data_IF_099827370806
#
_entry.id   IF_099827370806
#
_cell.length_a   1.000
_cell.length_b   1.000
_cell.length_c   1.000
_cell.angle_alpha   90.00
_cell.angle_beta   90.00
_cell.angle_gamma   90.00
#
_symmetry.space_group_name_H-M   'P 1'
#
loop_
_entity.id
_entity.type
_entity.pdbx_description
1 polymer ?
#
# COMPACT_ATOMS: atom_id res chain seq x y z
N UNK A 1 23.55 -6.15 12.08
CA UNK A 1 22.20 -7.10 11.27
C UNK A 1 22.96 -7.51 10.38
N UNK A 2 23.09 -9.05 10.19
CA UNK A 2 23.34 -9.67 8.96
C UNK A 2 22.13 -9.09 7.78
N UNK A 3 23.19 -9.63 6.42
CA UNK A 3 21.81 -9.16 5.43
C UNK A 3 21.16 -10.06 5.29
N UNK A 4 21.03 -11.37 5.20
CA UNK A 4 19.85 -12.16 5.37
C UNK A 4 19.15 -11.99 6.53
N UNK A 5 19.40 -11.47 7.90
CA UNK A 5 18.32 -11.08 8.74
C UNK A 5 17.66 -10.36 8.14
N UNK A 6 18.55 -9.19 7.64
CA UNK A 6 18.09 -7.99 7.70
C UNK A 6 16.44 -8.18 6.53
N UNK A 7 17.09 -8.86 5.78
CA UNK A 7 15.85 -9.53 4.64
C UNK A 7 15.14 -10.12 4.95
N UNK A 8 15.06 -11.14 5.81
CA UNK A 8 13.77 -12.15 6.82
C UNK A 8 12.99 -10.68 7.66
N UNK A 9 13.50 -10.21 8.27
CA UNK A 9 13.46 -9.05 9.16
C UNK A 9 12.26 -8.62 8.00
N UNK A 10 12.41 -7.42 6.96
CA UNK A 10 11.69 -6.74 6.35
C UNK A 10 10.56 -7.76 5.56
N UNK A 11 11.06 -8.74 5.09
CA UNK A 11 9.80 -9.76 4.26
C UNK A 11 8.45 -9.98 5.73
N UNK A 12 8.97 -10.20 6.66
CA UNK A 12 7.87 -10.47 7.50
C UNK A 12 6.94 -9.27 8.34
N UNK A 13 7.88 -8.01 8.19
CA UNK A 13 7.43 -6.89 8.83
C UNK A 13 5.87 -6.31 8.36
N UNK A 14 5.54 -6.67 6.78
CA UNK A 14 4.29 -6.06 6.24
C UNK A 14 3.18 -7.25 6.82
N UNK A 15 3.77 -8.45 7.43
CA UNK A 15 3.03 -9.85 7.28
C UNK A 15 2.34 -9.24 8.20
N UNK A 16 3.25 -9.32 9.46
CA UNK A 16 3.30 -8.89 11.42
C UNK A 16 2.36 -7.78 11.49
N UNK A 17 2.79 -6.58 10.65
CA UNK A 17 1.77 -5.57 10.92
C UNK A 17 0.31 -5.71 10.66
N UNK A 18 -0.09 -6.24 9.55
CA UNK A 18 -1.51 -6.47 9.23
C UNK A 18 -1.57 -7.64 9.97
N UNK A 19 -1.06 -8.43 10.58
CA UNK A 19 -2.15 -9.63 11.50
C UNK A 19 -2.58 -8.68 12.95
N UNK A 20 -1.24 -7.69 12.94
CA UNK A 20 -1.70 -7.22 14.58
C UNK A 20 -2.83 -6.46 14.52
N UNK A 21 -2.73 -5.38 13.30
CA UNK A 21 -3.80 -4.47 13.24
C UNK A 21 -5.35 -5.21 12.77
N UNK A 22 -5.28 -5.91 12.57
CA UNK A 22 -6.22 -6.58 12.59
C UNK A 22 -7.20 -7.64 13.68
N UNK A 23 -6.15 -8.85 13.89
CA UNK A 23 -6.42 -9.31 15.00
C UNK A 23 -6.07 -9.01 16.34
N UNK A 24 -5.48 -7.91 16.77
CA UNK A 24 -5.58 -7.04 18.15
C UNK A 24 -6.38 -5.80 18.28
N UNK A 25 -6.11 -5.23 17.26
CA UNK A 25 -7.59 -4.07 17.81
C UNK A 25 -6.39 -2.69 17.07
N UNK A 26 -7.58 -1.48 18.18
CA UNK A 26 -7.11 -0.52 18.25
C UNK A 26 -6.28 -0.41 19.94
N UNK A 27 -5.22 0.18 19.99
CA UNK A 27 -4.06 0.33 21.08
C UNK A 27 -4.10 1.65 21.39
N UNK A 28 -4.33 2.32 22.38
CA UNK A 28 -4.00 3.93 22.85
C UNK A 28 -2.59 3.81 22.49
N UNK A 29 -2.11 5.33 21.69
CA UNK A 29 -0.92 5.43 21.14
C UNK A 29 0.18 5.95 22.35
N UNK A 30 0.21 5.74 23.49
CA UNK A 30 1.04 5.74 24.26
C UNK A 30 1.67 4.57 24.49
N UNK A 31 0.89 3.51 23.91
CA UNK A 31 2.34 1.80 24.01
C UNK A 31 2.82 1.85 22.58
N UNK A 32 1.39 1.66 21.56
CA UNK A 32 1.98 1.32 19.66
C UNK A 32 3.06 2.33 19.47
N UNK A 33 3.28 3.70 19.62
CA UNK A 33 4.27 4.79 19.69
C UNK A 33 5.62 4.32 19.31
N UNK A 34 5.73 4.13 20.93
CA UNK A 34 7.27 3.91 21.38
C UNK A 34 7.65 2.47 20.19
N UNK A 35 6.88 1.35 20.39
CA UNK A 35 6.96 0.39 19.54
C UNK A 35 7.53 0.37 17.77
N UNK A 36 6.70 1.33 17.58
CA UNK A 36 6.72 1.86 15.90
C UNK A 36 7.84 2.50 15.84
N UNK A 37 8.25 3.48 16.54
CA UNK A 37 9.79 3.97 16.46
C UNK A 37 11.07 2.98 16.60
N UNK A 38 11.02 2.01 17.69
CA UNK A 38 12.14 1.46 17.65
C UNK A 38 12.06 0.39 16.27
N UNK A 39 11.18 -0.03 15.79
CA UNK A 39 10.64 -0.92 14.44
C UNK A 39 10.92 -0.22 13.09
N UNK A 40 10.82 1.32 13.21
CA UNK A 40 11.37 2.09 11.71
C UNK A 40 12.56 1.87 11.87
N UNK A 41 13.68 2.59 13.48
CA UNK A 41 14.60 2.55 13.46
C UNK A 41 15.31 1.10 12.76
N UNK A 42 14.39 -0.10 13.02
CA UNK A 42 15.13 -1.21 12.26
C UNK A 42 15.29 -1.29 11.07
N UNK A 43 13.88 -0.81 10.97
CA UNK A 43 13.18 -1.44 9.38
C UNK A 43 14.66 -0.38 8.69
N UNK A 44 14.62 0.67 8.49
CA UNK A 44 15.46 1.67 7.88
C UNK A 44 17.28 1.76 8.32
N UNK A 45 17.37 0.71 9.74
CA UNK A 45 18.97 0.10 9.30
C UNK A 45 18.55 -1.23 7.97
N UNK A 46 17.66 -2.00 8.56
CA UNK A 46 17.74 -3.26 7.71
C UNK A 46 18.11 -2.45 6.26
N UNK A 47 17.11 -1.94 5.57
CA UNK A 47 16.97 -1.13 4.40
C UNK A 47 18.70 -0.42 4.24
N UNK A 48 19.01 -0.27 4.86
CA UNK A 48 20.17 0.82 4.60
C UNK A 48 21.44 -0.48 4.47
N UNK A 49 21.50 -1.58 5.25
CA UNK A 49 22.58 -2.45 4.91
C UNK A 49 22.29 -3.44 3.63
N UNK A 50 20.76 -3.34 2.98
CA UNK A 50 20.20 -4.50 1.73
C UNK A 50 20.66 -3.32 0.69
N UNK A 51 20.72 -2.13 0.86
CA UNK A 51 21.12 -1.15 -0.57
C UNK A 51 22.35 -0.57 -0.28
N UNK A 52 23.62 -1.30 0.46
CA UNK A 52 24.58 -1.12 -0.06
C UNK A 52 25.28 -1.71 -1.04
N UNK A 53 25.84 -1.30 -1.97
CA UNK A 53 26.52 -1.74 -3.35
C UNK A 53 25.14 -2.05 -4.14
N UNK A 54 24.30 -0.91 -4.35
CA UNK A 54 23.37 -1.62 -5.21
C UNK A 54 23.54 -0.86 -6.40
N UNK A 55 22.78 -0.86 -7.86
CA UNK A 55 22.65 0.16 -8.79
C UNK A 55 21.90 1.70 -7.72
N UNK A 56 21.96 2.88 -8.59
CA UNK A 56 21.15 3.62 -7.90
C UNK A 56 20.03 3.69 -8.05
N UNK A 57 19.33 3.59 -9.51
CA UNK A 57 18.06 3.54 -9.88
C UNK A 57 17.26 2.54 -8.87
N UNK A 58 17.69 1.05 -8.49
CA UNK A 58 16.79 -0.01 -7.48
C UNK A 58 17.79 0.75 -6.21
N UNK A 59 18.15 0.94 -5.54
CA UNK A 59 18.16 1.91 -4.51
C UNK A 59 17.14 2.99 -4.26
N UNK A 60 17.21 3.39 -5.28
CA UNK A 60 16.01 4.81 -5.39
C UNK A 60 15.20 4.34 -5.09
N UNK A 61 14.39 3.34 -5.80
CA UNK A 61 13.29 2.25 -5.93
C UNK A 61 12.60 1.99 -4.71
N UNK A 62 14.02 0.85 -4.06
CA UNK A 62 13.61 0.30 -3.14
C UNK A 62 13.53 1.36 -1.90
N UNK A 63 14.07 2.51 -1.88
CA UNK A 63 13.81 3.18 -0.49
C UNK A 63 12.45 3.89 -0.36
N UNK A 64 11.81 4.64 -2.03
CA UNK A 64 10.67 4.67 -1.91
C UNK A 64 9.51 3.89 -1.63
N UNK A 65 9.84 2.63 -1.83
CA UNK A 65 8.81 1.84 -1.58
C UNK A 65 8.97 0.85 -0.49
N UNK A 66 9.99 0.99 0.23
CA UNK A 66 10.16 0.60 1.79
C UNK A 66 9.59 1.85 2.63
N UNK A 67 10.12 3.26 2.49
CA UNK A 67 9.98 4.00 3.41
C UNK A 67 8.29 4.14 4.10
N UNK A 68 7.81 4.04 3.02
CA UNK A 68 6.01 4.47 3.38
C UNK A 68 5.56 3.37 4.07
N UNK A 69 6.03 1.97 3.89
CA UNK A 69 5.95 1.08 5.33
C UNK A 69 6.60 0.77 6.56
N UNK A 70 7.55 1.50 6.80
CA UNK A 70 8.06 2.53 7.70
C UNK A 70 6.85 3.04 8.76
N UNK A 71 6.34 3.90 7.37
CA UNK A 71 5.10 4.75 8.46
C UNK A 71 4.30 3.80 8.31
N UNK A 72 3.72 2.73 7.26
CA UNK A 72 2.41 2.00 7.41
C UNK A 72 2.68 0.84 8.82
N UNK A 73 3.29 0.85 9.56
CA UNK A 73 3.72 -0.16 10.11
C UNK A 73 2.97 0.50 11.56
N UNK A 74 3.04 1.67 12.26
CA UNK A 74 2.02 2.33 13.32
C UNK A 74 0.51 1.87 12.97
N UNK A 75 -0.21 1.57 11.30
CA UNK A 75 -1.52 0.97 11.75
C UNK A 75 -1.51 -0.13 12.30
N UNK A 76 -0.61 -1.30 12.69
CA UNK A 76 -0.57 -2.51 14.01
C UNK A 76 -1.40 -2.03 15.05
N UNK A 77 -0.87 -0.73 15.51
CA UNK A 77 -1.25 -0.19 16.75
C UNK A 77 -2.73 0.56 16.33
N UNK A 78 -3.12 1.06 15.71
CA UNK A 78 -4.18 1.95 15.25
C UNK A 78 -5.42 1.17 15.25
N UNK A 79 -4.89 -0.21 14.61
CA UNK A 79 -5.91 -1.02 14.31
C UNK A 79 -6.60 -0.94 12.85
N UNK A 80 -7.77 -1.91 12.69
CA UNK A 80 -8.55 -1.41 11.81
C UNK A 80 -9.64 0.02 11.64
N UNK A 81 -9.55 0.21 10.72
CA UNK A 81 -10.81 1.59 10.82
C UNK A 81 -12.22 1.74 11.65
N UNK A 82 -12.43 2.45 12.13
CA UNK A 82 -13.87 2.03 12.88
C UNK A 82 -14.81 1.82 12.23
N UNK A 83 -15.81 0.94 12.73
CA UNK A 83 -17.00 0.51 12.07
C UNK A 83 -17.87 1.96 12.48
N UNK A 84 -18.31 2.36 13.71
CA UNK A 84 -19.22 2.99 14.09
C UNK A 84 -18.98 4.65 13.98
N UNK A 85 -19.74 5.57 14.19
CA UNK A 85 -20.20 7.09 14.00
C UNK A 85 -18.74 7.18 15.59
N UNK A 86 -19.40 7.08 16.31
CA UNK A 86 -18.79 6.94 17.45
C UNK A 86 -17.04 6.68 17.65
N UNK A 87 -17.26 5.80 17.47
CA UNK A 87 -15.43 5.18 16.86
C UNK A 87 -14.92 6.45 16.03
N UNK A 88 -15.34 6.55 14.62
CA UNK A 88 -14.53 7.61 14.01
C UNK A 88 -14.88 9.01 14.46
N UNK A 89 -15.59 9.56 15.37
CA UNK A 89 -15.43 10.67 15.87
C UNK A 89 -14.49 10.70 16.88
N UNK A 90 -14.32 10.15 17.78
CA UNK A 90 -13.50 9.79 18.73
C UNK A 90 -12.07 10.11 18.09
N UNK A 91 -11.40 8.89 17.18
CA UNK A 91 -10.73 8.77 16.63
C UNK A 91 -9.95 9.38 15.46
N UNK A 92 -11.20 10.79 15.60
CA UNK A 92 -10.45 11.52 13.93
C UNK A 92 -9.09 11.90 13.66
N UNK A 93 -8.04 12.47 14.83
CA UNK A 93 -6.95 12.52 14.20
C UNK A 93 -6.24 11.21 14.08
N UNK A 94 -6.26 10.21 14.66
CA UNK A 94 -6.04 9.17 14.33
C UNK A 94 -6.23 8.70 12.75
N UNK A 95 -7.67 8.68 12.32
CA UNK A 95 -7.43 8.65 10.78
C UNK A 95 -7.21 9.68 10.25
N UNK A 96 -7.02 11.19 10.53
CA UNK A 96 -6.23 11.69 9.30
C UNK A 96 -5.20 11.68 9.12
N UNK A 97 -4.35 11.38 10.27
CA UNK A 97 -2.98 10.48 9.91
C UNK A 97 -2.72 9.59 9.32
N UNK A 98 -3.43 8.75 9.97
CA UNK A 98 -3.44 7.35 8.75
C UNK A 98 -3.91 7.09 7.35
N UNK A 99 -4.93 8.51 7.18
CA UNK A 99 -4.88 8.62 5.78
C UNK A 99 -3.60 10.05 4.94
N UNK A 100 -3.14 10.42 5.68
CA UNK A 100 -2.18 11.45 5.25
C UNK A 100 -1.32 10.40 5.05
N UNK A 101 -0.37 10.03 5.96
CA UNK A 101 0.13 8.54 5.64
C UNK A 101 0.38 7.68 4.51
N UNK A 102 -0.95 7.37 4.54
CA UNK A 102 -1.18 6.87 3.03
C UNK A 102 -1.07 6.97 1.60
N UNK A 103 -1.42 8.53 1.49
CA UNK A 103 -1.24 9.83 0.37
C UNK A 103 0.27 10.08 0.27
N UNK A 104 1.37 9.96 1.22
CA UNK A 104 2.33 10.59 1.54
C UNK A 104 3.57 8.98 1.00
N UNK A 105 2.76 7.58 1.38
CA UNK A 105 3.10 6.94 0.56
C UNK A 105 2.91 6.30 -0.32
N UNK A 106 1.70 6.69 -1.00
CA UNK A 106 1.18 6.54 -2.58
C UNK A 106 2.22 7.63 -3.39
N UNK A 107 2.39 8.49 -3.15
CA UNK A 107 3.34 9.73 -4.15
C UNK A 107 5.04 8.90 -3.90
N UNK A 108 5.31 8.80 -2.82
CA UNK A 108 6.20 7.95 -3.05
C UNK A 108 7.28 6.98 -3.40
N UNK A 109 5.89 6.09 -3.34
CA UNK A 109 5.94 4.44 -4.04
C UNK A 109 5.94 5.22 -6.09
N UNK A 110 5.08 6.17 -6.25
CA UNK A 110 5.39 6.87 -7.43
C UNK A 110 6.21 7.25 -7.98
N UNK A 111 7.00 7.81 -7.32
CA UNK A 111 7.95 8.87 -7.55
C UNK A 111 9.37 7.27 -7.94
N UNK A 112 8.89 6.48 -7.04
CA UNK A 112 10.10 5.17 -7.39
C UNK A 112 9.50 4.50 -8.41
N UNK A 113 8.36 4.16 -9.33
CA UNK A 113 8.12 3.68 -10.43
C UNK A 113 8.29 4.95 -11.30
N UNK A 114 8.51 5.92 -11.29
CA UNK A 114 8.91 6.76 -12.24
C UNK A 114 10.68 6.14 -12.56
N UNK A 115 11.28 6.19 -11.36
CA UNK A 115 12.87 6.40 -11.49
C UNK A 115 12.97 4.71 -12.06
N UNK A 116 12.03 3.82 -11.67
CA UNK A 116 12.46 2.00 -11.98
C UNK A 116 12.01 2.02 -13.48
N UNK A 117 11.03 2.44 -13.90
CA UNK A 117 10.45 2.85 -15.26
C UNK A 117 11.26 3.03 -16.15
N UNK A 118 11.98 4.79 -15.88
CA UNK A 118 13.17 5.12 -16.34
C UNK A 118 14.07 4.24 -16.53
N UNK A 119 14.73 3.18 -15.47
CA UNK A 119 15.51 2.22 -15.64
C UNK A 119 15.77 1.06 -16.39
N UNK A 120 14.25 0.86 -16.83
CA UNK A 120 13.60 0.08 -17.78
C UNK A 120 14.14 0.04 -18.76
N UNK A 121 13.33 1.38 -19.30
CA UNK A 121 13.45 1.92 -20.32
C UNK A 121 15.15 1.90 -20.92
N UNK A 122 15.64 2.26 -20.63
CA UNK A 122 17.50 2.07 -20.86
C UNK A 122 17.44 0.37 -21.06
N UNK A 123 17.41 -0.23 -19.70
CA UNK A 123 17.66 -1.73 -19.87
C UNK A 123 16.67 -2.41 -21.28
N UNK A 124 16.27 -2.10 -21.72
CA UNK A 124 15.27 -2.30 -23.25
C UNK A 124 13.99 -2.86 -23.08
N UNK A 125 13.72 -2.61 -22.12
CA UNK A 125 12.10 -3.23 -21.53
C UNK A 125 11.16 -1.60 -21.72
N UNK A 126 11.09 -0.99 -22.71
CA UNK A 126 10.45 0.43 -22.38
C UNK A 126 9.21 0.20 -22.71
N UNK A 127 8.70 -0.05 -23.35
CA UNK A 127 7.01 -0.31 -23.26
C UNK A 127 6.30 -0.77 -22.09
N UNK A 128 7.11 -1.94 -21.18
CA UNK A 128 6.19 -2.28 -20.35
C UNK A 128 6.66 -1.60 -19.03
N UNK A 129 7.63 -0.72 -18.86
CA UNK A 129 7.39 0.34 -18.26
C UNK A 129 7.31 1.34 -18.06
N UNK A 130 7.07 2.09 -19.24
CA UNK A 130 5.87 3.10 -19.74
C UNK A 130 4.69 2.88 -19.30
N UNK A 131 3.65 1.68 -19.41
CA UNK A 131 2.90 1.38 -19.30
C UNK A 131 2.85 1.19 -17.87
N UNK A 132 3.74 0.53 -17.11
CA UNK A 132 3.67 0.40 -15.52
C UNK A 132 3.55 1.54 -15.14
N UNK A 133 3.95 2.52 -15.55
CA UNK A 133 4.61 4.25 -15.21
C UNK A 133 3.10 4.71 -15.33
N UNK A 134 2.55 4.90 -16.08
CA UNK A 134 1.17 5.40 -16.84
C UNK A 134 0.10 4.90 -15.99
N UNK A 135 0.01 3.37 -15.55
CA UNK A 135 -1.17 3.33 -14.70
C UNK A 135 -0.74 3.20 -13.42
N UNK A 136 0.46 3.71 -12.59
CA UNK A 136 0.21 4.54 -11.06
C UNK A 136 0.38 5.50 -11.44
N UNK A 137 0.66 6.46 -12.36
CA UNK A 137 -0.03 7.74 -12.50
C UNK A 137 -1.05 8.08 -12.67
N UNK A 138 -1.91 7.45 -13.28
CA UNK A 138 -3.38 7.18 -13.55
C UNK A 138 -4.26 6.23 -11.44
N UNK A 139 -3.53 5.82 -11.33
CA UNK A 139 -3.67 5.11 -9.99
C UNK A 139 -3.92 5.95 -8.92
N UNK A 140 -2.59 7.31 -8.76
CA UNK A 140 -1.83 7.75 -8.03
C UNK A 140 -3.30 8.98 -7.17
N UNK A 141 -3.58 9.39 -8.54
CA UNK A 141 -4.58 10.75 -8.02
C UNK A 141 -5.68 10.14 -7.55
N UNK A 142 -6.54 9.41 -8.20
CA UNK A 142 -7.59 8.25 -7.66
C UNK A 142 -7.66 7.89 -6.32
N UNK A 143 -6.02 6.89 -6.27
CA UNK A 143 -6.13 6.92 -4.56
C UNK A 143 -6.13 7.98 -3.33
N UNK A 144 -5.33 9.01 -3.78
CA UNK A 144 -5.04 10.00 -3.34
C UNK A 144 -6.47 10.55 -2.70
N UNK A 145 -7.58 10.90 -3.92
CA UNK A 145 -9.19 11.59 -3.57
C UNK A 145 -9.93 10.61 -2.72
N UNK A 146 -9.39 9.40 -2.44
CA UNK A 146 -10.22 8.23 -1.97
C UNK A 146 -10.01 8.41 -0.27
N UNK A 147 -8.43 8.58 -0.19
CA UNK A 147 -7.73 8.73 1.27
C UNK A 147 -8.09 10.03 1.76
N UNK A 148 -8.30 11.51 0.73
CA UNK A 148 -8.96 12.51 1.96
C UNK A 148 -10.06 12.37 1.77
N UNK A 149 -10.95 11.95 1.34
CA UNK A 149 -12.25 11.85 1.36
C UNK A 149 -12.54 10.84 2.92
N UNK A 150 -11.77 9.45 2.94
CA UNK A 150 -12.10 8.82 3.99
C UNK A 150 -10.87 9.32 5.25
N UNK A 151 -10.22 10.33 5.19
CA UNK A 151 -9.36 11.19 6.31
C UNK A 151 -9.50 12.38 6.33
N UNK A 152 -10.04 13.58 5.85
CA UNK A 152 -11.00 14.65 5.56
C UNK A 152 -11.91 14.50 6.28
N UNK A 153 -12.78 14.64 4.85
CA UNK A 153 -14.25 14.38 5.01
C UNK A 153 -15.19 13.76 5.85
N UNK A 154 -14.77 12.54 6.05
CA UNK A 154 -15.70 11.20 6.78
C UNK A 154 -15.57 11.97 8.51
N UNK A 155 -14.48 11.66 9.06
CA UNK A 155 -14.24 12.26 10.20
C UNK A 155 -15.13 13.44 10.70
N UNK A 156 -15.20 14.35 9.87
CA UNK A 156 -15.70 15.74 9.93
C UNK A 156 -17.49 15.31 9.59
N UNK A 157 -17.98 14.68 8.80
CA UNK A 157 -19.37 14.24 8.31
C UNK A 157 -19.37 13.25 9.80
N UNK A 158 -19.09 12.25 10.41
CA UNK A 158 -19.15 11.80 11.80
C UNK A 158 -19.64 12.76 12.93
N UNK A 159 -18.63 13.27 13.06
CA UNK A 159 -18.80 14.51 14.17
C UNK A 159 -20.23 15.39 14.22
N UNK A 160 -20.30 15.46 12.79
CA UNK A 160 -21.71 16.23 12.50
C UNK A 160 -22.98 15.34 13.33
N UNK A 161 -23.23 14.10 12.45
CA UNK A 161 -23.99 13.29 12.74
C UNK A 161 -23.61 13.06 14.30
N UNK A 162 -22.46 12.52 14.92
CA UNK A 162 -23.06 12.63 16.54
C UNK A 162 -23.39 13.84 17.25
N UNK A 163 -23.26 15.21 16.40
CA UNK A 163 -23.50 16.36 17.65
C UNK A 163 -25.14 16.96 17.18
N UNK A 164 -25.38 16.02 15.99
CA UNK A 164 -26.87 16.32 15.89
C UNK A 164 -28.11 15.91 16.49
N UNK A 165 -27.24 14.80 17.52
CA UNK A 165 -28.60 13.92 18.38
C UNK A 165 -28.86 12.70 17.84
N UNK A 166 -29.10 12.70 16.20
CA UNK A 166 -29.08 11.28 15.48
C UNK A 166 -28.33 10.81 14.73
N UNK A 167 -27.41 10.19 15.47
CA UNK A 167 -26.24 9.56 14.68
C UNK A 167 -26.84 8.78 13.49
N UNK A 168 -27.53 8.20 13.38
CA UNK A 168 -28.25 6.92 12.63
C UNK A 168 -28.71 8.25 11.12
N UNK A 169 -29.03 9.15 11.73
CA UNK A 169 -30.05 9.88 10.09
C UNK A 169 -29.45 10.27 9.22
N UNK A 170 -28.96 9.78 8.79
CA UNK A 170 -28.04 10.18 7.00
C UNK A 170 -28.46 10.87 5.79
N UNK A 171 -28.22 11.94 5.27
CA UNK A 171 -28.52 12.61 4.11
C UNK A 171 -28.65 11.74 2.92
N UNK A 172 -29.66 12.25 2.27
CA UNK A 172 -29.92 11.08 0.89
C UNK A 172 -28.86 11.04 -0.08
N UNK A 173 -28.02 11.81 -0.04
CA UNK A 173 -26.71 11.45 -0.64
C UNK A 173 -25.67 10.55 -0.12
N UNK A 174 -25.79 10.28 0.95
CA UNK A 174 -24.82 9.52 1.80
C UNK A 174 -24.60 8.24 1.50
N UNK A 175 -25.16 7.38 0.72
CA UNK A 175 -24.97 5.85 0.19
C UNK A 175 -24.59 6.15 -1.09
N UNK A 176 -25.37 6.64 -2.07
CA UNK A 176 -24.34 7.43 -3.54
C UNK A 176 -22.96 7.30 -3.10
N UNK A 177 -22.64 8.36 -2.26
CA UNK A 177 -21.50 8.66 -2.35
C UNK A 177 -19.97 8.03 -1.47
N UNK A 178 -21.10 7.17 -0.46
CA UNK A 178 -20.27 5.68 0.34
C UNK A 178 -19.88 4.72 -1.19
N UNK A 179 -20.70 4.86 -2.32
CA UNK A 179 -20.72 4.00 -3.21
C UNK A 179 -19.75 4.60 -4.49
N UNK A 180 -19.93 5.35 -4.58
CA UNK A 180 -18.81 6.54 -5.56
C UNK A 180 -17.61 6.50 -5.04
N UNK A 181 -17.13 6.36 -3.70
CA UNK A 181 -15.54 6.21 -3.14
C UNK A 181 -15.31 4.45 -3.28
N UNK A 182 -16.55 3.99 -3.40
CA UNK A 182 -15.91 2.57 -3.36
C UNK A 182 -15.56 2.21 -4.60
N UNK A 183 -16.35 2.92 -6.04
CA UNK A 183 -15.85 2.67 -7.13
C UNK A 183 -14.56 3.09 -7.53
N UNK A 184 -13.94 4.52 -6.86
CA UNK A 184 -12.74 5.36 -7.04
C UNK A 184 -11.62 4.16 -6.53
N UNK A 185 -11.80 3.33 -5.42
CA UNK A 185 -11.35 2.76 -4.72
C UNK A 185 -10.85 1.35 -5.85
N UNK A 186 -11.56 0.96 -6.21
CA UNK A 186 -11.58 -0.53 -7.15
C UNK A 186 -11.07 -0.13 -7.90
N UNK A 187 -11.56 1.13 -8.59
CA UNK A 187 -10.23 1.45 -9.62
C UNK A 187 -8.78 1.66 -9.94
N UNK A 188 -8.89 2.68 -8.76
CA UNK A 188 -7.45 2.67 -8.27
C UNK A 188 -6.94 1.29 -7.79
N UNK A 189 -7.06 0.52 -7.03
CA UNK A 189 -6.96 -1.14 -6.54
C UNK A 189 -6.59 -1.34 -8.26
N UNK A 190 -7.44 -1.72 -8.83
CA UNK A 190 -7.12 -2.37 -10.60
C UNK A 190 -6.16 -1.71 -11.22
N UNK A 191 -5.81 -0.29 -10.97
CA UNK A 191 -4.41 0.17 -11.74
C UNK A 191 -3.07 0.10 -11.36
N UNK A 192 -3.75 0.26 -9.71
CA UNK A 192 -1.79 -0.53 -9.25
C UNK A 192 -1.99 -1.91 -9.75
N UNK A 193 -2.61 -3.02 -9.13
CA UNK A 193 -2.53 -4.00 -9.91
C UNK A 193 -1.81 -4.15 -11.12
N UNK A 194 -2.33 -3.60 -12.44
CA UNK A 194 -2.39 -3.57 -13.54
C UNK A 194 -0.68 -3.06 -13.37
N UNK A 195 -0.10 -2.00 -12.88
CA UNK A 195 1.16 -1.22 -12.44
C UNK A 195 2.06 -2.52 -12.24
N UNK A 196 1.79 -3.14 -10.81
CA UNK A 196 2.57 -4.25 -10.71
C UNK A 196 3.27 -5.36 -11.38
N UNK A 197 2.00 -5.43 -12.44
CA UNK A 197 1.59 -6.77 -13.31
C UNK A 197 2.86 -6.34 -14.39
N UNK A 198 2.84 -5.36 -14.70
CA UNK A 198 3.44 -4.24 -16.22
C UNK A 198 4.44 -4.39 -15.51
N UNK A 199 4.98 -3.80 -14.15
CA UNK A 199 6.54 -3.57 -13.73
C UNK A 199 7.17 -4.88 -13.68
N UNK A 200 6.85 -6.01 -13.02
CA UNK A 200 7.20 -7.37 -13.05
C UNK A 200 7.77 -8.55 -14.11
N UNK A 201 6.80 -8.02 -15.43
CA UNK A 201 6.86 -8.34 -16.66
C UNK A 201 7.95 -7.57 -17.14
N UNK A 202 7.82 -6.03 -16.95
CA UNK A 202 9.30 -5.32 -17.44
C UNK A 202 10.32 -5.85 -16.89
N UNK A 203 10.52 -6.12 -15.65
CA UNK A 203 11.54 -6.54 -14.55
C UNK A 203 12.31 -8.32 -14.88
N UNK A 204 11.03 -8.95 -15.41
CA UNK A 204 11.48 -10.34 -16.19
C UNK A 204 12.26 -9.97 -17.58
N UNK A 205 11.56 -8.80 -18.06
CA UNK A 205 12.16 -8.79 -19.72
C UNK A 205 13.80 -8.86 -19.81
N UNK A 206 14.13 -7.55 -18.56
CA UNK A 206 15.76 -7.15 -18.58
C UNK A 206 16.07 -8.37 -17.68
N UNK A 207 16.32 -9.33 -17.09
CA UNK A 207 16.57 -10.35 -16.15
C UNK A 207 16.89 -9.95 -14.80
N UNK A 208 16.17 -8.92 -14.47
CA UNK A 208 16.28 -8.67 -12.84
C UNK A 208 15.05 -8.92 -11.89
N UNK A 209 14.39 -10.04 -12.81
CA UNK A 209 13.43 -10.92 -11.70
C UNK A 209 13.35 -12.07 -12.15
N UNK A 210 13.57 -13.32 -12.05
CA UNK A 210 13.39 -14.26 -12.75
C UNK A 210 11.77 -14.70 -13.09
N UNK A 211 11.80 -15.30 -14.07
CA UNK A 211 10.33 -15.46 -14.88
C UNK A 211 9.06 -15.89 -14.10
N UNK A 212 9.76 -17.11 -13.67
CA UNK A 212 8.98 -17.51 -12.24
C UNK A 212 8.75 -16.79 -10.96
N UNK A 213 8.94 -16.47 -10.96
CA UNK A 213 8.84 -15.34 -9.77
C UNK A 213 7.75 -13.70 -10.21
N UNK A 214 8.26 -13.70 -11.39
CA UNK A 214 7.38 -12.35 -12.70
C UNK A 214 5.93 -13.58 -12.32
N UNK A 215 5.96 -14.16 -12.80
CA UNK A 215 4.46 -15.08 -13.54
C UNK A 215 4.11 -15.37 -12.00
N UNK A 216 4.34 -15.76 -11.02
CA UNK A 216 3.60 -15.54 -9.12
C UNK A 216 2.64 -14.21 -8.95
N UNK A 217 3.62 -13.28 -9.74
CA UNK A 217 3.55 -11.88 -8.77
C UNK A 217 2.01 -11.42 -10.06
N UNK A 218 2.13 -12.35 -11.11
CA UNK A 218 1.38 -11.95 -12.20
C UNK A 218 -0.04 -12.38 -12.00
N UNK A 219 -0.19 -13.83 -11.46
CA UNK A 219 -1.01 -14.49 -10.85
C UNK A 219 -2.02 -13.98 -9.92
N UNK A 220 -1.17 -13.05 -9.16
CA UNK A 220 -1.19 -12.23 -7.66
C UNK A 220 -2.28 -11.45 -8.48
N UNK A 221 -1.47 -10.67 -8.95
CA UNK A 221 -2.14 -9.41 -9.82
C UNK A 221 -3.55 -9.36 -10.36
N UNK A 222 -3.53 -10.81 -11.07
CA UNK A 222 -4.77 -10.84 -11.84
C UNK A 222 -5.69 -11.35 -11.19
N UNK A 223 -5.51 -11.99 -10.20
CA UNK A 223 -6.49 -12.76 -8.95
C UNK A 223 -7.10 -11.23 -8.25
N UNK A 224 -5.86 -10.46 -7.67
CA UNK A 224 -6.23 -9.15 -7.07
C UNK A 224 -7.55 -8.15 -7.92
N UNK A 225 -6.67 -8.20 -8.84
CA UNK A 225 -7.73 -7.44 -10.04
C UNK A 225 -9.31 -7.67 -10.27
N UNK A 226 -9.14 -8.96 -10.39
CA UNK A 226 -10.65 -9.86 -10.36
C UNK A 226 -11.57 -9.55 -8.93
N UNK A 227 -10.79 -9.93 -8.04
CA UNK A 227 -11.44 -9.44 -6.21
C UNK A 227 -11.91 -7.93 -6.20
N UNK A 228 -11.14 -6.99 -6.88
CA UNK A 228 -11.69 -5.92 -6.77
C UNK A 228 -12.23 -5.02 -7.41
N UNK A 229 -12.80 -5.82 -8.57
CA UNK A 229 -14.27 -5.31 -9.39
C UNK A 229 -15.34 -6.48 -8.82
N UNK A 230 -15.34 -7.07 -8.01
CA UNK A 230 -16.84 -8.11 -7.20
C UNK A 230 -17.44 -6.84 -6.73
N UNK A 231 -18.62 -6.73 -7.04
CA UNK A 231 -19.51 -5.69 -5.73
C UNK A 231 -19.83 -6.30 -4.39
N UNK A 232 -19.95 -5.36 -3.61
CA UNK A 232 -20.45 -5.42 -2.38
C UNK A 232 -21.18 -6.35 -2.06
N UNK A 233 -21.23 -7.21 -0.78
CA UNK A 233 -22.42 -7.91 -0.33
C UNK A 233 -21.97 -9.53 -0.73
N UNK A 234 -21.52 -9.99 -1.66
CA UNK A 234 -21.20 -11.57 -1.45
C UNK A 234 -20.70 -12.22 -0.76
N UNK A 235 -21.30 -13.36 -0.34
CA UNK A 235 -20.40 -14.45 0.46
C UNK A 235 -19.03 -14.16 0.98
N UNK A 236 -19.27 -14.42 2.53
CA UNK A 236 -17.99 -14.68 2.88
C UNK A 236 -17.40 -16.32 2.14
N UNK A 237 -16.09 -16.09 1.93
CA UNK A 237 -14.72 -15.45 2.05
C UNK A 237 -14.51 -14.54 1.16
N UNK A 238 -15.66 -14.68 -0.13
CA UNK A 238 -14.94 -13.57 -1.07
C UNK A 238 -15.64 -12.24 -0.86
N UNK A 239 -15.83 -11.66 0.16
CA UNK A 239 -16.32 -10.31 0.44
C UNK A 239 -15.16 -9.18 1.44
N UNK A 240 -14.69 -10.64 2.42
CA UNK A 240 -13.34 -9.65 3.17
C UNK A 240 -12.26 -9.94 2.12
N UNK A 241 -11.94 -10.89 0.91
CA UNK A 241 -11.09 -10.62 0.38
C UNK A 241 -11.22 -9.38 -0.82
N UNK A 242 -12.15 -9.38 -1.32
CA UNK A 242 -12.73 -8.32 -2.17
C UNK A 242 -12.20 -6.58 -1.20
N UNK A 243 -12.45 -6.66 0.17
CA UNK A 243 -12.43 -5.89 0.94
C UNK A 243 -10.66 -5.66 1.25
N UNK A 244 -10.32 -6.76 1.55
CA UNK A 244 -8.61 -6.84 1.62
C UNK A 244 -7.74 -6.07 0.05
N UNK A 245 -8.17 -6.67 -1.22
CA UNK A 245 -7.27 -6.34 -2.35
C UNK A 245 -8.14 -4.58 -2.44
N UNK A 246 -8.83 -4.29 -2.29
CA UNK A 246 -8.90 -3.03 -2.64
C UNK A 246 -8.75 -2.00 -1.11
N UNK A 247 -8.00 -2.28 -0.62
CA UNK A 247 -7.34 -1.45 0.08
C UNK A 247 -6.00 -1.58 -0.66
N UNK A 248 -5.57 0.11 -0.75
CA UNK A 248 -4.71 0.20 -1.92
C UNK A 248 -3.27 0.11 -1.41
N UNK A 249 -3.08 0.05 -0.05
CA UNK A 249 -1.59 -0.36 0.61
C UNK A 249 -1.40 -1.72 0.26
N UNK A 250 -2.82 -2.85 -0.04
CA UNK A 250 -2.16 -3.86 0.21
C UNK A 250 -1.64 -4.01 -1.23
N UNK A 251 -1.85 -3.01 -2.27
CA UNK A 251 -1.56 -3.32 -3.38
C UNK A 251 0.10 -2.68 -3.43
N UNK A 252 0.45 -2.07 -2.73
CA UNK A 252 1.94 -1.25 -2.25
C UNK A 252 2.84 -3.14 -1.75
N UNK A 253 2.40 -3.60 -0.84
CA UNK A 253 3.39 -4.97 -0.72
C UNK A 253 3.51 -5.16 -2.07
N UNK A 254 3.25 -5.20 -3.34
CA UNK A 254 3.90 -5.77 -4.55
C UNK A 254 4.95 -5.05 -4.71
N UNK A 255 5.05 -3.75 -4.90
CA UNK A 255 6.13 -2.82 -4.88
C UNK A 255 7.49 -3.03 -3.64
N UNK A 256 6.68 -2.97 -2.78
CA UNK A 256 7.53 -3.04 -1.85
C UNK A 256 9.05 -4.53 -1.83
N UNK A 257 7.77 -5.88 -1.91
CA UNK A 257 8.35 -7.23 -2.02
C UNK A 257 9.39 -6.93 -3.41
N UNK A 258 8.93 -6.60 -4.60
CA UNK A 258 9.84 -6.41 -5.91
C UNK A 258 10.61 -5.62 -4.99
N UNK A 259 11.25 -4.75 -4.23
CA UNK A 259 12.11 -3.54 -3.90
C UNK A 259 12.63 -4.31 -2.98
N UNK A 260 12.63 -5.04 -2.82
CA UNK A 260 13.28 -6.14 -1.83
C UNK A 260 14.09 -7.34 -2.67
N UNK A 261 13.45 -7.98 -3.54
CA UNK A 261 13.53 -8.80 -4.20
C UNK A 261 14.94 -8.38 -5.24
N UNK A 262 14.88 -6.80 -5.91
CA UNK A 262 16.03 -6.09 -6.43
C UNK A 262 17.27 -5.96 -5.58
N UNK A 263 17.20 -5.53 -4.49
CA UNK A 263 17.80 -5.18 -3.40
C UNK A 263 18.97 -6.84 -3.29
N UNK A 264 18.52 -7.34 -3.86
CA UNK A 264 19.01 -8.72 -4.13
C UNK A 264 19.83 -9.22 -5.03
N UNK A 265 19.67 -8.75 -6.11
CA UNK A 265 20.78 -8.67 -7.01
C UNK A 265 21.79 -8.10 -6.85
N UNK A 266 22.73 -8.34 -5.86
CA UNK A 266 24.13 -7.63 -5.46
C UNK A 266 25.03 -8.37 -6.27
N UNK A 267 25.48 -7.49 -7.27
CA UNK A 267 26.59 -7.35 -8.53
C UNK A 267 26.96 -8.40 -8.71
N UNK A 268 25.82 -9.30 -9.57
CA UNK A 268 26.24 -11.15 -10.27
C UNK A 268 26.44 -10.13 -11.52
N UNK A 269 27.92 -9.82 -11.98
CA UNK A 269 28.03 -10.17 -13.07
C UNK A 269 26.91 -9.91 -14.09
N UNK A 270 26.68 -9.23 -14.73
CA UNK A 270 26.71 -8.63 -16.08
C UNK A 270 28.09 -8.21 -16.70
#
# INVERSE_FOLDING_TARGET
MQPKIARWYLYMVPVLALILAFAVGHVPYQYYVPVWMLNSLLMLQALRILSAGTRPAIRTFAWLSVLPWVAFTIFAGMGRPPQTTEGWALLATEQEVRFAILIAGSISVMLGLSVIGQALREAGAGLRGQLAVAAGFMATPLFIINMAFWGACLPIAMQHFMASGAPEARPDLWAPLKYLFFEIASVAGLLYYLCALLLAAGLAQVGWMKPRSARVVGGICIVAMVLSILPPGLPTPLDVLSYFVSIPAIGFLLFYYMALHLLSLKDKEV
#
